data_IF_080111568794
#
_entry.id   IF_080111568794
#
_cell.length_a   1.000
_cell.length_b   1.000
_cell.length_c   1.000
_cell.angle_alpha   90.00
_cell.angle_beta   90.00
_cell.angle_gamma   90.00
#
_symmetry.space_group_name_H-M   'P 1'
#
loop_
_entity.id
_entity.type
_entity.pdbx_description
1 polymer ?
#
# COMPACT_ATOMS: atom_id res chain seq x y z
N UNK A 1 3.05 -12.76 -4.57
CA UNK A 1 4.10 -11.45 -5.68
C UNK A 1 3.75 -10.42 -5.37
N UNK A 2 4.12 -9.43 -4.77
CA UNK A 2 3.79 -7.84 -5.18
C UNK A 2 4.85 -7.05 -6.25
N UNK A 3 3.68 -6.07 -7.06
CA UNK A 3 4.38 -5.19 -7.86
C UNK A 3 4.06 -3.71 -7.16
N UNK A 4 4.93 -3.37 -7.65
CA UNK A 4 5.04 -1.45 -7.48
C UNK A 4 4.77 -0.54 -9.22
N UNK A 5 3.61 0.03 -8.69
CA UNK A 5 3.25 0.28 -10.06
C UNK A 5 3.41 1.89 -9.59
N UNK A 6 3.84 2.68 -11.04
CA UNK A 6 4.25 4.04 -10.79
C UNK A 6 3.30 4.56 -12.61
N UNK A 7 2.64 5.77 -11.65
CA UNK A 7 2.18 6.93 -13.23
C UNK A 7 3.23 6.93 -13.95
N UNK A 8 3.74 7.22 -15.30
CA UNK A 8 4.45 7.57 -15.88
C UNK A 8 3.98 7.50 -17.87
N UNK A 9 4.30 9.04 -18.25
CA UNK A 9 4.21 9.20 -19.56
C UNK A 9 4.85 8.78 -20.20
N UNK A 10 5.98 8.19 -19.47
CA UNK A 10 7.36 7.86 -20.52
C UNK A 10 7.57 6.75 -20.33
N UNK A 11 8.28 5.48 -21.10
CA UNK A 11 8.50 4.10 -20.99
C UNK A 11 7.16 3.41 -20.39
N UNK A 12 6.31 3.39 -20.42
CA UNK A 12 5.22 2.96 -19.96
C UNK A 12 4.80 0.79 -20.58
N UNK A 13 4.83 0.28 -19.02
CA UNK A 13 4.87 -1.21 -19.51
C UNK A 13 3.12 -1.59 -19.82
N UNK A 14 2.19 -0.91 -19.43
CA UNK A 14 1.04 -1.36 -19.55
C UNK A 14 0.18 -0.04 -19.33
N UNK A 15 -1.07 0.24 -19.94
CA UNK A 15 -1.96 1.14 -19.77
C UNK A 15 -3.52 0.33 -18.88
N UNK A 16 -4.24 1.53 -18.66
CA UNK A 16 -5.45 1.30 -18.17
C UNK A 16 -6.31 1.50 -19.04
N UNK A 17 -7.07 0.37 -19.80
CA UNK A 17 -7.93 -0.27 -20.64
C UNK A 17 -9.40 0.66 -20.46
N UNK A 18 -9.39 1.42 -19.43
CA UNK A 18 -10.12 2.19 -19.08
C UNK A 18 -10.23 3.46 -19.73
N UNK A 19 -8.97 4.52 -17.99
CA UNK A 19 -8.76 5.96 -18.93
C UNK A 19 -7.63 5.97 -20.00
N UNK A 20 -7.06 5.03 -20.18
CA UNK A 20 -5.78 5.07 -20.81
C UNK A 20 -4.38 5.53 -20.17
N UNK A 21 -4.69 5.89 -18.50
CA UNK A 21 -3.46 6.28 -18.48
C UNK A 21 -2.10 4.78 -18.37
N UNK A 22 -0.94 5.20 -18.60
CA UNK A 22 0.32 4.46 -18.17
C UNK A 22 0.95 4.52 -17.17
N UNK A 23 1.69 3.57 -17.08
CA UNK A 23 1.94 2.96 -15.68
C UNK A 23 3.20 2.08 -16.07
N UNK A 24 4.27 2.16 -15.27
CA UNK A 24 4.99 1.88 -15.27
C UNK A 24 5.84 0.63 -13.94
N UNK A 25 5.87 -0.63 -14.37
CA UNK A 25 6.26 -1.58 -13.33
C UNK A 25 7.34 -1.86 -12.57
N UNK A 26 7.60 -2.03 -11.50
CA UNK A 26 8.57 -2.64 -10.88
C UNK A 26 8.47 -3.75 -10.12
N UNK A 27 8.85 -5.13 -10.42
CA UNK A 27 8.99 -6.34 -9.96
C UNK A 27 10.11 -7.38 -9.94
N UNK A 28 10.34 -7.62 -8.76
CA UNK A 28 11.47 -8.84 -8.55
C UNK A 28 11.48 -10.37 -9.45
N UNK A 29 9.63 -10.63 -10.40
CA UNK A 29 9.86 -11.62 -11.29
C UNK A 29 11.22 -11.51 -12.40
N UNK A 30 11.48 -12.86 -12.29
CA UNK A 30 12.38 -12.98 -13.66
C UNK A 30 12.25 -13.99 -14.67
N UNK A 31 10.65 -14.63 -14.39
CA UNK A 31 10.32 -15.37 -15.62
C UNK A 31 9.30 -14.92 -16.01
N UNK A 32 9.48 -15.07 -17.80
CA UNK A 32 8.49 -14.63 -18.82
C UNK A 32 7.21 -14.93 -18.31
N UNK A 33 6.61 -16.18 -17.97
CA UNK A 33 5.45 -16.68 -17.69
C UNK A 33 4.61 -16.17 -16.74
N UNK A 34 5.14 -15.34 -15.08
CA UNK A 34 5.41 -14.76 -14.21
C UNK A 34 4.83 -13.30 -14.49
N UNK A 35 5.66 -12.79 -15.07
CA UNK A 35 5.50 -11.37 -16.07
C UNK A 35 4.46 -11.19 -16.54
N UNK A 36 3.77 -12.32 -17.13
CA UNK A 36 2.42 -12.84 -18.47
C UNK A 36 1.39 -12.75 -17.58
N UNK A 37 1.33 -13.48 -16.28
CA UNK A 37 0.23 -13.34 -15.19
C UNK A 37 0.07 -12.50 -14.27
N UNK A 38 1.36 -12.05 -13.84
CA UNK A 38 1.26 -10.56 -13.03
C UNK A 38 0.44 -9.18 -14.03
N UNK A 39 1.06 -9.15 -15.36
CA UNK A 39 0.41 -7.93 -16.19
C UNK A 39 -1.36 -8.48 -15.99
N UNK A 40 -1.33 -9.29 -16.12
CA UNK A 40 -2.72 -9.53 -16.20
C UNK A 40 -3.57 -9.43 -14.90
N UNK A 41 -2.98 -9.46 -13.83
CA UNK A 41 -3.73 -9.36 -12.21
C UNK A 41 -3.60 -7.99 -12.35
N UNK A 42 -2.40 -6.99 -12.64
CA UNK A 42 -2.86 -6.14 -12.52
C UNK A 42 -3.20 -4.79 -13.63
N UNK A 43 -3.53 -5.79 -14.66
CA UNK A 43 -5.10 -5.31 -15.56
C UNK A 43 -6.45 -5.41 -15.30
N UNK A 44 -6.49 -6.26 -14.56
CA UNK A 44 -7.67 -6.53 -13.31
C UNK A 44 -8.00 -5.48 -12.19
N UNK A 45 -6.98 -5.51 -11.82
CA UNK A 45 -7.28 -4.55 -10.32
C UNK A 45 -7.56 -3.15 -11.19
N UNK A 46 -6.58 -2.25 -11.92
CA UNK A 46 -7.01 -1.54 -12.84
C UNK A 46 -7.86 -0.92 -13.34
N UNK A 47 -8.62 -1.89 -13.68
CA UNK A 47 -10.32 -1.71 -13.83
C UNK A 47 -11.07 -1.62 -13.07
N UNK A 48 -10.62 -2.41 -11.94
CA UNK A 48 -11.37 -2.35 -10.48
C UNK A 48 -11.60 -1.16 -9.88
N UNK A 49 -10.42 -0.32 -10.17
CA UNK A 49 -10.57 0.85 -9.80
C UNK A 49 -11.39 1.97 -9.90
N UNK A 50 -11.82 1.73 -11.08
CA UNK A 50 -13.52 2.42 -12.04
C UNK A 50 -14.40 1.57 -11.46
N UNK A 51 -14.42 0.58 -10.89
CA UNK A 51 -15.49 -0.42 -10.51
C UNK A 51 -16.40 1.06 -9.59
N UNK A 52 -17.66 0.81 -9.81
CA UNK A 52 -18.80 1.15 -8.83
C UNK A 52 -18.36 1.82 -6.94
N UNK A 53 -18.51 0.20 -6.73
CA UNK A 53 -18.08 0.10 -5.36
C UNK A 53 -16.26 1.16 -5.25
N UNK A 54 -15.64 1.50 -5.60
CA UNK A 54 -14.32 2.50 -5.81
C UNK A 54 -15.07 4.28 -6.32
N UNK A 55 -16.20 4.33 -6.45
CA UNK A 55 -16.57 5.51 -6.79
C UNK A 55 -17.01 5.84 -8.25
N UNK A 56 -17.26 5.02 -9.18
CA UNK A 56 -17.26 4.53 -10.60
C UNK A 56 -16.50 5.58 -11.62
N UNK A 57 -15.31 6.43 -10.84
CA UNK A 57 -14.86 7.39 -11.55
C UNK A 57 -14.04 6.74 -12.73
N UNK A 58 -14.91 6.94 -13.53
CA UNK A 58 -13.54 6.63 -15.36
C UNK A 58 -12.36 7.69 -15.57
N UNK A 59 -12.00 8.39 -15.08
CA UNK A 59 -11.09 9.20 -15.31
C UNK A 59 -9.81 8.85 -14.82
N UNK A 60 -8.81 9.07 -15.08
CA UNK A 60 -7.39 9.20 -14.20
C UNK A 60 -6.80 9.24 -12.74
N UNK A 61 -8.01 10.19 -12.31
CA UNK A 61 -8.31 10.13 -10.51
C UNK A 61 -8.57 8.87 -10.12
N UNK A 62 -9.63 7.76 -10.57
CA UNK A 62 -9.45 7.01 -10.09
C UNK A 62 -8.05 5.89 -9.33
N UNK A 63 -7.03 6.00 -10.50
CA UNK A 63 -5.77 5.47 -9.98
C UNK A 63 -5.03 6.44 -8.94
N UNK A 64 -3.90 5.97 -8.00
CA UNK A 64 -2.94 6.49 -7.38
C UNK A 64 -2.10 7.45 -8.17
N UNK A 65 -2.03 8.92 -7.65
CA UNK A 65 -1.08 9.80 -8.30
C UNK A 65 0.43 9.39 -8.16
N UNK A 66 0.73 8.45 -7.06
CA UNK A 66 2.26 8.42 -6.71
C UNK A 66 2.69 6.49 -6.70
N UNK A 67 3.54 6.32 -6.61
CA UNK A 67 3.55 4.79 -5.93
C UNK A 67 2.66 3.99 -5.54
N UNK A 68 2.18 2.96 -5.77
CA UNK A 68 1.40 1.84 -5.27
C UNK A 68 1.22 0.48 -5.57
N UNK A 69 1.13 -0.11 -4.44
CA UNK A 69 1.26 -2.04 -4.62
C UNK A 69 0.30 -2.92 -4.72
N UNK A 70 0.23 -3.62 -5.88
CA UNK A 70 -0.45 -4.39 -5.78
C UNK A 70 -0.24 -6.03 -5.68
N UNK A 71 -1.36 -7.00 -5.67
CA UNK A 71 -2.35 -6.97 -5.22
C UNK A 71 -2.72 -6.24 -4.24
N UNK A 72 -3.58 -5.40 -3.85
CA UNK A 72 -4.05 -4.85 -2.22
C UNK A 72 -3.95 -3.21 -2.30
N UNK A 73 -4.35 -2.85 -3.44
CA UNK A 73 -4.60 -1.35 -2.90
C UNK A 73 -6.19 -0.71 -2.83
N UNK A 74 -6.83 -1.27 -1.67
CA UNK A 74 -8.12 -0.82 -1.29
C UNK A 74 -8.82 0.21 -2.00
N UNK A 75 -8.57 1.03 -2.70
CA UNK A 75 -8.54 2.58 -3.42
C UNK A 75 -8.57 3.68 -2.63
N UNK A 76 -9.21 4.34 -2.74
CA UNK A 76 -8.19 6.11 -2.03
C UNK A 76 -8.18 5.69 -0.85
N UNK A 77 -7.04 6.17 -0.07
CA UNK A 77 -7.20 6.01 1.18
C UNK A 77 -8.20 6.99 2.18
N UNK A 78 -9.66 6.29 2.71
CA UNK A 78 -10.62 7.27 2.91
C UNK A 78 -9.72 7.84 4.09
N UNK A 79 -9.69 9.44 3.75
CA UNK A 79 -9.07 10.50 4.48
C UNK A 79 -10.64 10.60 5.34
N UNK A 80 -11.43 9.55 5.83
CA UNK A 80 -12.54 9.94 6.74
C UNK A 80 -11.88 10.69 7.64
N UNK A 81 -12.25 11.87 7.81
CA UNK A 81 -11.92 13.12 8.83
C UNK A 81 -12.68 12.85 9.96
N UNK A 82 -13.11 11.48 9.97
CA UNK A 82 -13.83 11.14 11.39
C UNK A 82 -12.84 10.15 12.20
N UNK A 83 -11.41 10.34 11.96
CA UNK A 83 -10.44 9.63 12.66
C UNK A 83 -9.82 10.40 13.02
N UNK A 84 -10.23 12.06 13.05
CA UNK A 84 -9.17 12.74 13.70
C UNK A 84 -9.82 13.27 15.13
N UNK A 85 -11.56 12.39 16.02
CA UNK A 85 -12.08 13.14 16.95
C UNK A 85 -11.74 11.77 18.02
N UNK A 86 -11.52 10.56 17.65
CA UNK A 86 -11.11 9.84 18.58
C UNK A 86 -10.28 10.49 19.80
N UNK A 87 -10.31 11.31 20.91
CA UNK A 87 -9.54 11.85 21.60
C UNK A 87 -9.18 10.63 22.45
N UNK A 88 -7.86 10.73 23.53
CA UNK A 88 -7.27 9.98 24.16
C UNK A 88 -8.24 9.41 25.04
N UNK A 89 -9.00 8.05 25.24
CA UNK A 89 -9.73 7.46 26.10
C UNK A 89 -8.38 6.84 26.33
N UNK A 90 -8.58 7.49 28.25
CA UNK A 90 -7.73 7.08 29.37
C UNK A 90 -7.56 5.66 29.46
N UNK A 91 -6.23 5.31 29.58
CA UNK A 91 -6.19 4.26 30.00
C UNK A 91 -5.76 4.65 31.35
N UNK A 92 -7.11 3.31 32.47
CA UNK A 92 -6.38 3.82 33.80
C UNK A 92 -5.54 2.89 34.27
N UNK A 93 -4.89 4.27 35.37
CA UNK A 93 -3.43 3.49 36.02
C UNK A 93 -3.46 2.47 36.57
N UNK A 94 -2.22 1.28 35.95
CA UNK A 94 -1.80 0.92 37.35
C UNK A 94 -1.14 -0.52 37.01
N UNK A 95 0.56 -0.50 36.71
CA UNK A 95 1.31 -1.52 36.63
C UNK A 95 2.75 -0.50 37.24
N UNK A 96 3.01 -1.01 38.35
CA UNK A 96 4.22 -0.28 38.86
C UNK A 96 5.44 -0.99 38.07
N UNK A 97 7.17 0.12 37.92
CA UNK A 97 8.24 -0.38 38.06
C UNK A 97 8.65 -1.60 37.45
N UNK A 98 9.24 -0.87 36.44
CA UNK A 98 10.62 -1.18 35.94
C UNK A 98 12.01 -1.68 37.11
N UNK A 99 12.05 -2.78 37.07
CA UNK A 99 13.48 -2.97 38.29
C UNK A 99 14.48 -3.10 37.34
N UNK A 100 15.44 -2.11 37.36
CA UNK A 100 16.79 -2.27 36.56
C UNK A 100 17.20 -3.48 36.57
N UNK A 101 17.92 -4.39 36.48
CA UNK A 101 18.50 -5.70 36.66
C UNK A 101 20.04 -4.67 35.96
N UNK A 102 20.34 -4.49 36.90
CA UNK A 102 22.41 -4.27 36.65
C UNK A 102 22.87 -5.50 37.03
N UNK A 103 23.17 -6.46 36.51
CA UNK A 103 24.48 -7.10 37.12
C UNK A 103 25.76 -6.51 36.77
N UNK A 104 26.68 -7.15 37.74
CA UNK A 104 27.99 -7.51 37.40
C UNK A 104 28.67 -6.21 38.35
N UNK A 105 29.54 -6.57 39.37
CA UNK A 105 30.97 -7.51 39.37
C UNK A 105 31.38 -7.70 40.58
N UNK A 106 31.35 -9.06 40.79
CA UNK A 106 32.33 -9.58 41.61
C UNK A 106 33.80 -8.34 42.02
N UNK A 107 34.14 -8.26 43.18
CA UNK A 107 35.17 -8.54 43.76
C UNK A 107 35.66 -8.46 45.49
N UNK A 108 35.97 -10.11 45.30
CA UNK A 108 36.61 -11.07 46.35
C UNK A 108 38.47 -9.63 46.33
N UNK A 109 38.58 -9.51 47.66
CA UNK A 109 39.49 -9.95 48.50
C UNK A 109 39.93 -9.08 49.52
#
# INVERSE_FOLDING_TARGET
MQVLLRRSEFRQDIHCSVCGQGFRLYWESSSPSERTTTRSIVLGELRDHHSPEQGGDKTAAAHPFDLFRLPGWSGSPRFTRTAMLAGPARIPSDISKVVMISRRANRER
#
